data_IF_863451465437
#
_entry.id   IF_863451465437
#
_cell.length_a   1.000
_cell.length_b   1.000
_cell.length_c   1.000
_cell.angle_alpha   90.00
_cell.angle_beta   90.00
_cell.angle_gamma   90.00
#
_symmetry.space_group_name_H-M   'P 1'
#
loop_
_entity.id
_entity.type
_entity.pdbx_description
1 polymer ?
#
# COMPACT_ATOMS: atom_id res chain seq x y z
N UNK A 1 25.06 -9.04 -12.13
CA UNK A 1 24.28 -8.19 -13.04
C UNK A 1 22.73 -8.22 -11.76
N UNK A 2 22.52 -9.55 -11.48
CA UNK A 2 21.18 -9.83 -10.83
C UNK A 2 21.01 -8.73 -9.74
N UNK A 3 22.56 -8.64 -8.44
CA UNK A 3 22.72 -8.02 -7.52
C UNK A 3 22.64 -6.16 -7.67
N UNK A 4 23.13 -6.11 -8.58
CA UNK A 4 22.72 -4.43 -9.26
C UNK A 4 21.34 -4.13 -9.06
N UNK A 5 20.86 -4.96 -10.14
CA UNK A 5 19.16 -4.61 -10.40
C UNK A 5 18.27 -4.64 -9.08
N UNK A 6 18.45 -5.64 -8.03
CA UNK A 6 17.84 -5.89 -7.01
C UNK A 6 18.46 -4.68 -5.82
N UNK A 7 19.91 -4.21 -5.92
CA UNK A 7 19.96 -3.27 -5.23
C UNK A 7 19.21 -1.56 -5.75
N UNK A 8 19.35 -1.66 -7.41
CA UNK A 8 18.77 -0.17 -7.61
C UNK A 8 17.03 -0.22 -7.65
N UNK A 9 16.46 -1.01 -7.75
CA UNK A 9 15.45 -1.69 -7.52
C UNK A 9 14.02 -1.50 -6.51
N UNK A 10 15.60 -2.75 -5.78
CA UNK A 10 15.26 -2.25 -4.08
C UNK A 10 15.56 -0.57 -3.42
N UNK A 11 16.66 0.25 -3.83
CA UNK A 11 16.55 1.29 -3.54
C UNK A 11 15.34 2.34 -4.01
N UNK A 12 14.61 2.24 -5.03
CA UNK A 12 13.66 2.76 -6.13
C UNK A 12 12.61 2.35 -4.96
N UNK A 13 12.05 1.39 -4.52
CA UNK A 13 10.75 0.93 -3.43
C UNK A 13 11.13 1.56 -2.29
N UNK A 14 12.09 1.47 -1.70
CA UNK A 14 12.37 2.34 -0.23
C UNK A 14 12.45 3.65 -0.77
N UNK A 15 12.85 3.88 -1.86
CA UNK A 15 12.55 5.58 -1.84
C UNK A 15 11.11 6.34 -2.23
N UNK A 16 10.69 5.41 -2.72
CA UNK A 16 9.06 5.80 -2.90
C UNK A 16 8.09 5.34 -1.72
N UNK A 17 8.77 4.74 -0.44
CA UNK A 17 7.61 4.05 0.28
C UNK A 17 8.27 5.26 1.81
N UNK A 18 9.22 6.07 1.99
CA UNK A 18 9.70 7.09 2.58
C UNK A 18 9.07 8.07 1.95
N UNK A 19 9.14 8.57 0.60
CA UNK A 19 8.77 9.48 0.34
C UNK A 19 7.02 9.57 0.67
N UNK A 20 6.62 8.85 0.61
CA UNK A 20 5.16 8.56 1.08
C UNK A 20 4.36 9.01 2.34
N UNK A 21 5.99 8.18 2.98
CA UNK A 21 5.11 8.47 4.68
C UNK A 21 5.46 9.57 5.09
N UNK A 22 6.68 10.12 4.51
CA UNK A 22 7.23 11.47 5.23
C UNK A 22 6.67 12.86 4.71
N UNK A 23 5.90 12.69 3.10
CA UNK A 23 5.14 13.86 2.52
C UNK A 23 3.84 13.67 2.56
N UNK A 24 2.93 14.04 3.53
CA UNK A 24 1.34 13.75 3.13
C UNK A 24 0.85 14.03 1.86
N UNK A 25 1.32 14.86 1.08
CA UNK A 25 0.54 14.75 -0.38
C UNK A 25 1.53 14.05 -1.56
N UNK A 26 2.69 13.26 -0.99
CA UNK A 26 3.41 12.36 -1.96
C UNK A 26 2.59 10.66 -1.52
N UNK A 27 1.38 10.72 -0.73
CA UNK A 27 1.21 9.31 -0.36
C UNK A 27 0.70 8.00 -1.84
N UNK A 28 0.49 9.35 -2.50
CA UNK A 28 -0.32 8.58 -4.26
C UNK A 28 1.76 7.81 -4.65
N UNK A 29 2.47 8.66 -4.32
CA UNK A 29 4.06 7.99 -4.71
C UNK A 29 3.91 6.29 -4.36
N UNK A 30 2.96 5.95 -2.74
CA UNK A 30 3.21 4.66 -2.21
C UNK A 30 2.48 3.84 -3.64
N UNK A 31 1.68 3.57 -4.19
CA UNK A 31 0.98 3.42 -5.51
C UNK A 31 2.07 2.72 -6.22
N UNK A 32 3.39 3.42 -6.54
CA UNK A 32 4.29 3.36 -7.58
C UNK A 32 5.28 2.07 -7.05
N UNK A 33 5.63 2.49 -5.60
CA UNK A 33 6.56 1.22 -4.86
C UNK A 33 6.62 -0.24 -4.76
N UNK A 34 5.32 -1.11 -5.60
CA UNK A 34 4.93 -1.94 -6.03
C UNK A 34 6.17 -2.66 -7.53
N UNK A 35 5.96 -1.34 -8.57
CA UNK A 35 6.12 -1.24 -9.73
C UNK A 35 8.10 -1.71 -9.76
N UNK A 36 8.90 -1.12 -8.96
CA UNK A 36 10.20 -1.80 -9.04
C UNK A 36 10.31 -3.34 -8.35
N UNK A 37 9.48 -3.68 -7.37
CA UNK A 37 9.99 -4.89 -7.45
C UNK A 37 8.97 -5.85 -8.36
N UNK A 38 7.99 -5.59 -8.77
CA UNK A 38 7.45 -6.41 -9.96
C UNK A 38 8.72 -6.15 -11.21
N UNK A 39 9.44 -5.15 -11.48
CA UNK A 39 10.27 -5.69 -12.38
C UNK A 39 11.46 -6.60 -11.84
N UNK A 40 11.76 -6.35 -10.52
CA UNK A 40 12.59 -8.14 -10.03
C UNK A 40 11.85 -8.98 -10.07
N UNK A 41 10.58 -9.10 -9.99
CA UNK A 41 10.14 -10.13 -9.76
C UNK A 41 9.96 -11.23 -11.50
N UNK A 42 9.78 -10.28 -12.31
CA UNK A 42 9.86 -10.18 -14.05
C UNK A 42 10.51 -11.07 -14.11
N UNK A 43 11.83 -10.36 -13.73
CA UNK A 43 13.38 -10.69 -14.39
C UNK A 43 14.51 -11.53 -13.43
N UNK A 44 14.01 -11.79 -11.96
CA UNK A 44 15.05 -12.86 -11.93
C UNK A 44 14.47 -13.61 -11.13
N UNK A 45 15.03 -14.75 -10.42
CA UNK A 45 14.35 -15.94 -9.75
C UNK A 45 13.49 -15.24 -8.41
N UNK A 46 12.78 -16.22 -8.26
CA UNK A 46 11.66 -15.45 -7.05
C UNK A 46 12.53 -16.11 -5.45
N UNK A 47 13.73 -16.84 -5.56
CA UNK A 47 14.85 -15.92 -4.21
C UNK A 47 14.96 -15.04 -4.41
N UNK A 48 15.50 -14.15 -5.38
CA UNK A 48 16.07 -12.86 -5.19
C UNK A 48 15.06 -11.77 -5.16
N UNK A 49 13.31 -11.90 -5.66
CA UNK A 49 12.62 -11.38 -4.92
C UNK A 49 12.53 -11.21 -3.60
N UNK A 50 12.63 -12.57 -2.76
CA UNK A 50 12.48 -12.94 -1.57
C UNK A 50 13.72 -12.05 -0.77
N UNK A 51 14.70 -12.25 -1.20
CA UNK A 51 15.80 -11.45 -0.75
C UNK A 51 15.68 -9.89 -0.83
N UNK A 52 15.72 -9.46 -1.93
CA UNK A 52 14.77 -7.97 -2.17
C UNK A 52 13.97 -7.52 -1.43
N UNK A 53 13.48 -7.97 -1.09
CA UNK A 53 11.73 -7.56 -0.01
C UNK A 53 12.30 -7.89 1.49
N UNK A 54 13.60 -8.67 1.80
CA UNK A 54 13.84 -8.77 2.90
C UNK A 54 14.61 -7.27 3.26
N UNK A 55 15.51 -6.75 2.58
CA UNK A 55 16.58 -6.36 2.42
C UNK A 55 15.75 -4.69 2.78
N UNK A 56 14.97 -4.35 1.65
CA UNK A 56 13.75 -3.05 1.54
C UNK A 56 13.14 -3.28 2.57
N UNK A 57 12.77 -4.36 3.04
CA UNK A 57 11.86 -4.35 4.61
C UNK A 57 12.65 -3.95 5.62
N UNK A 58 13.98 -4.29 5.99
CA UNK A 58 14.90 -3.80 7.00
C UNK A 58 14.86 -2.19 7.14
N UNK A 59 15.58 -1.65 5.31
CA UNK A 59 16.10 -0.72 5.19
C UNK A 59 15.00 0.62 5.56
N UNK A 60 13.34 0.30 5.17
CA UNK A 60 12.48 0.91 5.22
C UNK A 60 11.77 1.44 6.73
N UNK A 61 11.71 0.13 7.31
CA UNK A 61 11.76 -0.18 9.21
C UNK A 61 12.80 0.67 9.45
N UNK A 62 13.91 1.06 9.42
CA UNK A 62 15.17 1.55 10.09
C UNK A 62 14.45 2.90 9.58
N UNK A 63 14.27 3.66 8.44
CA UNK A 63 13.90 4.63 7.87
C UNK A 63 12.83 5.40 8.22
N UNK A 64 11.40 4.45 8.27
CA UNK A 64 10.41 5.14 8.50
C UNK A 64 9.29 4.44 9.35
N UNK A 65 9.71 3.04 10.01
CA UNK A 65 9.13 2.31 10.84
C UNK A 65 8.11 1.02 10.10
N UNK A 66 7.27 0.88 11.39
CA UNK A 66 6.62 -0.33 10.98
C UNK A 66 5.48 -0.34 9.78
N UNK A 67 4.80 1.15 9.89
CA UNK A 67 3.90 1.59 8.57
C UNK A 67 4.78 1.56 7.03
N UNK A 68 6.18 1.88 7.14
CA UNK A 68 6.91 1.88 5.94
C UNK A 68 6.94 0.20 6.04
N UNK A 69 7.59 -0.16 6.80
CA UNK A 69 7.88 -1.72 6.54
C UNK A 69 6.26 -2.65 6.29
N UNK A 70 5.23 -2.05 6.50
CA UNK A 70 4.26 -3.26 6.13
C UNK A 70 3.75 -2.75 4.65
N UNK A 71 4.04 -1.13 3.95
CA UNK A 71 3.90 -0.65 2.65
C UNK A 71 4.96 -1.42 2.16
N UNK A 72 6.04 -1.92 2.50
CA UNK A 72 7.13 -2.85 1.29
C UNK A 72 6.76 -4.78 1.27
N UNK A 73 5.99 -4.58 2.40
CA UNK A 73 6.16 -6.34 2.25
C UNK A 73 4.57 -6.44 1.40
N UNK A 74 3.69 -5.67 1.51
CA UNK A 74 2.46 -5.42 0.53
C UNK A 74 2.65 -4.77 -0.82
N UNK A 75 3.85 -3.82 -1.08
CA UNK A 75 5.00 -3.62 -2.41
C UNK A 75 4.95 -4.95 -3.00
N UNK A 76 6.22 -6.02 -2.17
CA UNK A 76 6.38 -7.19 -2.67
C UNK A 76 5.76 -8.22 -3.09
N UNK A 77 3.89 -8.50 -2.62
CA UNK A 77 3.12 -9.27 -2.86
C UNK A 77 2.50 -8.94 -4.05
N UNK A 78 1.96 -7.76 -4.41
CA UNK A 78 1.46 -7.25 -5.65
C UNK A 78 2.58 -7.47 -6.74
N UNK A 79 3.94 -6.27 -6.18
CA UNK A 79 4.97 -6.49 -7.55
C UNK A 79 5.43 -8.19 -7.58
N UNK A 80 5.07 -8.99 -6.75
CA UNK A 80 5.23 -10.48 -7.19
C UNK A 80 4.59 -10.99 -7.97
N UNK A 81 2.90 -10.92 -7.42
CA UNK A 81 1.72 -11.55 -8.35
C UNK A 81 2.00 -10.40 -10.11
N UNK A 82 2.42 -9.54 -10.35
CA UNK A 82 2.21 -8.76 -11.77
C UNK A 82 3.95 -9.41 -12.10
N UNK A 83 5.00 -9.50 -11.63
CA UNK A 83 6.34 -9.70 -12.05
C UNK A 83 5.82 -11.17 -12.73
N UNK A 84 5.43 -12.32 -11.58
CA UNK A 84 4.82 -13.67 -12.04
C UNK A 84 4.17 -14.00 -13.41
N UNK A 85 3.58 -13.31 -13.70
CA UNK A 85 2.40 -13.06 -14.29
C UNK A 85 2.38 -12.63 -15.91
N UNK A 86 3.88 -11.54 -16.27
CA UNK A 86 4.33 -11.14 -16.72
C UNK A 86 4.92 -11.84 -17.55
N UNK A 87 5.79 -13.00 -16.54
CA UNK A 87 7.00 -13.63 -16.78
C UNK A 87 6.35 -14.65 -17.45
N UNK A 88 5.35 -15.34 -17.24
CA UNK A 88 4.74 -16.25 -17.76
C UNK A 88 4.18 -16.06 -18.79
N UNK A 89 3.89 -14.66 -19.66
CA UNK A 89 3.44 -14.34 -20.96
C UNK A 89 1.73 -14.01 -20.50
N UNK A 90 0.94 -14.22 -19.24
CA UNK A 90 -0.53 -14.14 -19.09
C UNK A 90 -0.86 -12.71 -19.48
N UNK A 91 -1.83 -12.77 -20.14
CA UNK A 91 -2.65 -11.70 -20.26
C UNK A 91 -3.27 -10.54 -19.07
N UNK A 92 -4.10 -9.62 -19.83
CA UNK A 92 -4.98 -8.84 -18.87
C UNK A 92 -6.11 -9.67 -18.02
N UNK A 93 -6.79 -10.63 -18.85
CA UNK A 93 -7.42 -11.76 -17.92
C UNK A 93 -7.13 -12.48 -17.00
N UNK A 94 -5.96 -12.54 -16.89
CA UNK A 94 -5.06 -13.41 -15.77
C UNK A 94 -4.84 -12.39 -14.78
N UNK A 95 -4.64 -11.12 -14.49
CA UNK A 95 -4.47 -10.29 -14.22
C UNK A 95 -5.90 -9.93 -13.39
N UNK A 96 -6.71 -9.55 -13.82
CA UNK A 96 -8.46 -9.45 -13.69
C UNK A 96 -8.34 -10.48 -12.35
N UNK A 97 -8.43 -11.64 -13.09
CA UNK A 97 -8.94 -12.59 -12.33
C UNK A 97 -7.84 -12.39 -10.83
N UNK A 98 -6.86 -12.45 -11.01
CA UNK A 98 -5.65 -12.51 -9.58
C UNK A 98 -5.63 -11.38 -8.86
N UNK A 99 -6.88 -10.13 -9.66
CA UNK A 99 -6.94 -8.60 -8.87
C UNK A 99 -8.22 -9.34 -8.20
N UNK A 100 -9.19 -9.89 -8.31
CA UNK A 100 -10.29 -10.57 -8.18
C UNK A 100 -10.21 -11.37 -6.85
N UNK A 101 -9.12 -12.02 -6.60
CA UNK A 101 -8.65 -13.32 -5.95
C UNK A 101 -7.95 -12.23 -4.96
N UNK A 102 -6.89 -11.81 -5.31
CA UNK A 102 -5.60 -11.44 -4.01
C UNK A 102 -6.34 -10.50 -3.43
N UNK A 103 -6.97 -9.07 -4.04
CA UNK A 103 -7.03 -7.86 -3.57
C UNK A 103 -7.90 -8.22 -1.96
N UNK A 104 -8.99 -8.78 -2.14
CA UNK A 104 -10.23 -8.69 -0.74
C UNK A 104 -8.98 -9.72 -0.23
N UNK A 105 -8.42 -10.39 -0.49
CA UNK A 105 -7.05 -11.87 0.18
C UNK A 105 -6.71 -10.81 1.22
N UNK A 106 -5.91 -9.87 0.42
CA UNK A 106 -4.87 -8.76 1.14
C UNK A 106 -5.36 -8.25 2.22
N UNK A 107 -6.50 -7.49 1.52
CA UNK A 107 -7.46 -7.08 2.55
C UNK A 107 -7.75 -7.58 3.57
N UNK A 108 -8.30 -8.47 3.74
CA UNK A 108 -8.73 -9.59 4.50
C UNK A 108 -7.70 -9.65 5.81
N UNK A 109 -6.27 -10.32 5.07
CA UNK A 109 -5.20 -10.29 5.84
C UNK A 109 -4.26 -9.20 6.95
N UNK A 110 -4.61 -8.20 6.00
CA UNK A 110 -4.46 -6.81 7.12
C UNK A 110 -5.41 -6.26 8.01
N UNK A 111 -6.54 -6.76 7.90
CA UNK A 111 -7.58 -6.91 8.92
C UNK A 111 -7.42 -8.13 10.18
N UNK A 112 -7.00 -9.14 9.52
CA UNK A 112 -6.96 -10.30 10.58
C UNK A 112 -5.40 -9.69 11.33
N UNK A 113 -4.59 -9.27 10.88
CA UNK A 113 -3.63 -8.27 11.63
C UNK A 113 -3.52 -7.75 12.56
N UNK A 114 -4.38 -6.62 12.46
CA UNK A 114 -4.47 -5.67 13.09
C UNK A 114 -5.49 -6.08 14.31
N UNK A 115 -6.34 -7.04 14.06
CA UNK A 115 -7.25 -7.51 15.17
C UNK A 115 -6.44 -8.34 16.40
N UNK A 116 -4.94 -9.19 15.59
CA UNK A 116 -4.28 -9.31 16.70
C UNK A 116 -2.94 -8.62 17.47
N UNK A 117 -2.58 -7.60 15.88
CA UNK A 117 -1.59 -6.12 16.76
C UNK A 117 -2.68 -4.85 17.09
N UNK A 118 -2.97 -5.10 18.55
CA UNK A 118 -4.03 -3.94 19.00
C UNK A 118 -3.58 -2.67 18.97
N UNK A 119 -2.71 -2.47 19.58
CA UNK A 119 -1.24 -0.93 19.29
C UNK A 119 -1.55 -0.40 17.98
N UNK A 120 -1.12 -1.19 17.29
CA UNK A 120 -1.17 -1.00 15.39
C UNK A 120 -2.52 -0.16 15.27
N UNK A 121 -3.33 -1.30 15.22
CA UNK A 121 -4.79 -0.70 15.21
C UNK A 121 -5.42 0.40 15.96
N UNK A 122 -5.32 0.74 16.78
CA UNK A 122 -5.46 2.23 17.27
C UNK A 122 -4.47 3.51 16.89
N UNK A 123 -3.06 2.55 16.24
CA UNK A 123 -2.10 4.19 15.80
C UNK A 123 -2.93 4.23 14.03
N UNK A 124 -3.31 2.90 13.77
CA UNK A 124 -4.07 3.24 12.04
C UNK A 124 -4.96 4.00 11.92
N UNK A 125 -6.09 4.00 13.19
CA UNK A 125 -7.08 4.10 13.28
C UNK A 125 -7.27 5.93 13.64
N UNK A 126 -6.70 5.87 14.90
CA UNK A 126 -5.82 7.36 14.84
C UNK A 126 -5.28 8.18 13.90
N UNK A 127 -4.60 7.86 13.16
CA UNK A 127 -3.62 8.50 11.62
C UNK A 127 -5.03 8.76 10.48
N UNK A 128 -5.92 7.66 10.20
CA UNK A 128 -7.22 7.50 9.45
C UNK A 128 -8.21 9.02 10.12
N UNK A 129 -8.24 8.96 11.27
CA UNK A 129 -9.57 9.84 11.56
C UNK A 129 -8.67 11.09 11.99
N UNK A 130 -7.59 11.39 12.07
CA UNK A 130 -6.97 12.67 12.50
C UNK A 130 -6.57 13.56 11.26
N UNK A 131 -6.17 12.71 10.18
CA UNK A 131 -5.95 12.79 8.58
C UNK A 131 -7.26 13.71 8.21
N UNK A 132 -8.53 12.62 7.97
CA UNK A 132 -10.00 13.02 7.70
C UNK A 132 -10.15 14.20 8.52
N UNK A 133 -10.15 14.79 10.04
CA UNK A 133 -10.77 15.58 10.53
C UNK A 133 -9.76 16.77 10.52
N UNK A 134 -8.59 16.72 9.82
CA UNK A 134 -7.83 17.99 9.44
C UNK A 134 -7.72 18.26 8.00
N UNK A 135 -8.63 17.54 7.41
CA UNK A 135 -8.84 18.00 6.04
C UNK A 135 -10.37 18.98 6.33
N UNK A 136 -11.13 18.26 6.94
CA UNK A 136 -12.56 18.45 7.65
C UNK A 136 -12.25 20.10 7.90
N UNK A 137 -11.79 20.15 9.08
CA UNK A 137 -11.71 21.18 9.52
C UNK A 137 -10.70 22.67 8.65
N UNK A 138 -10.34 21.86 7.60
CA UNK A 138 -9.55 22.92 6.59
C UNK A 138 -10.73 23.33 5.49
N UNK A 139 -11.52 22.60 5.35
CA UNK A 139 -12.46 22.76 4.60
C UNK A 139 -13.89 23.76 4.99
N UNK A 140 -13.86 23.40 6.55
CA UNK A 140 -15.09 24.49 7.12
C UNK A 140 -14.26 25.68 6.96
N UNK A 141 -13.34 25.99 7.11
CA UNK A 141 -12.48 27.69 6.72
C UNK A 141 -12.71 27.93 5.30
N UNK A 142 -13.20 27.18 4.76
CA UNK A 142 -13.13 27.72 3.13
C UNK A 142 -14.46 27.88 2.87
N UNK A 143 -15.24 28.25 3.85
CA UNK A 143 -16.83 28.58 3.51
C UNK A 143 -18.09 27.70 2.90
N UNK A 144 -17.38 28.06 1.30
CA UNK A 144 -18.20 26.98 0.50
C UNK A 144 -18.71 25.31 0.77
N UNK A 145 -17.42 25.51 1.04
CA UNK A 145 -17.32 23.74 1.46
C UNK A 145 -17.69 23.12 2.60
N UNK A 146 -18.07 23.60 3.66
CA UNK A 146 -18.64 23.32 5.38
C UNK A 146 -19.34 22.10 4.96
N UNK A 147 -20.48 21.85 4.23
CA UNK A 147 -20.90 21.18 3.92
C UNK A 147 -20.21 19.45 3.98
N UNK A 148 -18.83 19.51 3.21
CA UNK A 148 -18.38 18.47 3.07
C UNK A 148 -17.67 18.09 4.14
N UNK A 149 -17.13 19.09 4.81
CA UNK A 149 -16.04 19.37 6.11
C UNK A 149 -17.30 18.05 7.35
N UNK A 150 -18.95 18.60 7.41
CA UNK A 150 -19.87 17.74 8.16
C UNK A 150 -19.66 16.18 7.72
N UNK A 151 -19.79 15.98 6.44
CA UNK A 151 -19.52 14.64 5.78
C UNK A 151 -18.49 13.66 5.91
N UNK A 152 -17.24 14.78 6.14
CA UNK A 152 -15.80 14.02 6.71
C UNK A 152 -15.63 13.49 8.00
N UNK A 153 -16.61 14.71 8.84
CA UNK A 153 -16.63 14.05 10.34
C UNK A 153 -17.30 12.85 10.63
N UNK A 154 -18.77 12.88 9.75
CA UNK A 154 -19.58 11.54 9.65
C UNK A 154 -19.10 10.22 9.38
N UNK A 155 -18.18 10.85 8.38
CA UNK A 155 -17.35 9.69 7.85
C UNK A 155 -16.42 8.86 8.55
N UNK A 156 -15.47 10.04 9.49
CA UNK A 156 -14.46 9.65 10.25
C UNK A 156 -15.03 8.98 11.55
N UNK A 157 -16.28 9.54 12.01
CA UNK A 157 -17.05 8.56 13.23
C UNK A 157 -17.52 7.12 12.59
N UNK A 158 -17.87 7.10 11.18
CA UNK A 158 -17.83 5.50 10.57
C UNK A 158 -17.09 4.72 11.17
N UNK A 159 -15.19 5.47 10.29
CA UNK A 159 -14.54 4.54 10.36
C UNK A 159 -14.11 4.10 12.00
N UNK A 160 -14.34 5.05 12.98
CA UNK A 160 -14.06 4.61 14.32
C UNK A 160 -15.13 3.46 14.64
N UNK A 161 -16.64 3.33 14.26
CA UNK A 161 -17.60 2.14 15.10
C UNK A 161 -17.38 1.41 14.09
N UNK A 162 -16.89 1.23 12.77
CA UNK A 162 -17.24 -0.45 11.80
C UNK A 162 -15.12 -0.10 10.99
N UNK A 163 -14.21 0.14 11.88
CA UNK A 163 -13.07 0.17 11.34
C UNK A 163 -12.57 -1.01 10.41
N UNK A 164 -13.12 -2.22 10.62
CA UNK A 164 -12.58 -3.77 10.16
C UNK A 164 -13.10 -3.34 8.45
N UNK A 165 -14.33 -2.83 8.42
CA UNK A 165 -14.72 -2.84 6.56
C UNK A 165 -13.88 -1.83 6.29
N UNK A 166 -13.74 -0.93 6.80
CA UNK A 166 -13.06 0.31 5.95
C UNK A 166 -11.51 -0.03 5.64
N UNK A 167 -10.93 -0.90 6.65
CA UNK A 167 -9.49 -1.54 6.52
C UNK A 167 -9.44 -2.41 5.36
N UNK A 168 -10.72 -3.43 5.36
CA UNK A 168 -10.77 -4.55 4.01
C UNK A 168 -11.20 -3.37 3.16
N UNK A 169 -11.92 -2.53 3.03
CA UNK A 169 -12.38 -2.23 1.43
C UNK A 169 -11.09 -1.08 1.12
N UNK A 170 -10.45 -0.35 2.01
CA UNK A 170 -8.78 0.31 1.42
C UNK A 170 -8.15 -0.64 1.26
N UNK A 171 -8.15 -1.55 1.84
CA UNK A 171 -6.96 -2.53 1.87
C UNK A 171 -7.12 -3.10 0.12
N UNK A 172 -8.36 -3.71 -0.47
CA UNK A 172 -8.92 -4.08 -1.34
C UNK A 172 -8.82 -2.99 -2.63
N UNK A 173 -8.89 -2.27 -2.26
CA UNK A 173 -8.69 -1.39 -3.45
C UNK A 173 -7.46 -0.65 -3.39
N UNK A 174 -7.05 -0.58 -2.69
CA UNK A 174 -5.46 0.02 -2.64
C UNK A 174 -4.91 -1.17 -3.46
N UNK A 175 -5.04 -2.65 -3.41
CA UNK A 175 -4.12 -3.31 -3.97
C UNK A 175 -4.62 -3.73 -4.92
N UNK A 176 -5.77 -3.63 -5.47
CA UNK A 176 -6.52 -3.47 -7.18
C UNK A 176 -5.93 -2.18 -8.20
N UNK A 177 -5.82 -1.46 -6.96
CA UNK A 177 -4.99 -0.26 -7.97
C UNK A 177 -3.87 -0.41 -8.23
N UNK A 178 -3.13 -0.94 -7.33
CA UNK A 178 -1.76 -1.05 -7.17
C UNK A 178 -1.26 -2.37 -8.03
N UNK A 179 -2.37 -3.17 -8.46
CA UNK A 179 -1.72 -4.07 -9.48
C UNK A 179 -2.16 -3.70 -10.69
N UNK A 180 -3.10 -3.23 -10.56
CA UNK A 180 -3.33 -2.44 -12.39
C UNK A 180 -2.30 -1.25 -12.83
N UNK A 181 -1.87 -0.63 -11.88
CA UNK A 181 -0.71 0.46 -12.19
C UNK A 181 0.74 -0.14 -12.58
N UNK A 182 0.93 -1.21 -11.96
CA UNK A 182 2.07 -1.90 -12.06
C UNK A 182 2.29 -2.66 -13.22
N UNK A 183 1.30 -3.19 -13.80
CA UNK A 183 0.72 -4.41 -14.72
C UNK A 183 0.95 -3.56 -15.92
N UNK A 184 0.39 -1.56 -16.00
CA UNK A 184 1.09 -0.79 -17.45
C UNK A 184 2.39 -0.18 -17.11
N UNK A 185 2.83 -0.50 -16.10
CA UNK A 185 4.19 0.62 -16.38
C UNK A 185 5.08 -0.47 -16.48
#
# INVERSE_FOLDING_TARGET
MEIASIAIFGGLTVAAVVVAAVIPLAQAAGLLAPVPLALVAARTRPRALVAATVATTLVAFAMAGTGAMATVIGSALVGGIVGDLKRRGRGFGALSLATVVSAPLIGGVSVVALLILVPLRTLAIEAMTNSINGVAKWLDRAGPLARVGDWLEAFSRSIESHWWVWIWVSGTLGTAVSLVVAWWI
#
